data_IF_300505962360
#
_entry.id   IF_300505962360
#
_cell.length_a   1.000
_cell.length_b   1.000
_cell.length_c   1.000
_cell.angle_alpha   90.00
_cell.angle_beta   90.00
_cell.angle_gamma   90.00
#
_symmetry.space_group_name_H-M   'P 1'
#
loop_
_entity.id
_entity.type
_entity.pdbx_description
1 polymer ?
#
# COMPACT_ATOMS: atom_id res chain seq x y z
N UNK A 1 11.18 -60.68 4.95
CA UNK A 1 11.87 -59.32 5.78
C UNK A 1 10.99 -58.28 5.79
N UNK A 2 9.81 -58.08 5.64
CA UNK A 2 9.00 -56.67 5.24
C UNK A 2 8.95 -55.61 5.98
N UNK A 3 10.08 -55.49 6.71
CA UNK A 3 9.94 -54.34 7.89
C UNK A 3 11.15 -53.41 8.32
N UNK A 4 12.18 -54.34 7.61
CA UNK A 4 13.22 -53.20 7.11
C UNK A 4 13.21 -52.45 6.92
N UNK A 5 12.48 -51.99 4.91
CA UNK A 5 12.57 -51.27 4.24
C UNK A 5 11.57 -49.84 5.16
N UNK A 6 10.80 -50.16 5.23
CA UNK A 6 10.38 -48.76 6.15
C UNK A 6 10.87 -48.34 7.39
N UNK A 7 11.92 -48.87 7.82
CA UNK A 7 12.19 -48.49 8.95
C UNK A 7 13.52 -48.07 8.85
N UNK A 8 14.38 -48.49 7.62
CA UNK A 8 15.10 -47.21 7.32
C UNK A 8 14.98 -46.03 6.19
N UNK A 9 13.61 -46.30 5.31
CA UNK A 9 13.20 -45.11 4.90
C UNK A 9 12.77 -44.03 6.02
N UNK A 10 12.13 -44.53 7.25
CA UNK A 10 11.71 -43.37 8.15
C UNK A 10 12.49 -42.53 8.90
N UNK A 11 13.72 -43.21 8.88
CA UNK A 11 15.17 -42.97 9.58
C UNK A 11 15.91 -42.05 8.58
N UNK A 12 15.92 -42.16 7.42
CA UNK A 12 16.32 -41.00 6.31
C UNK A 12 15.31 -40.22 6.18
N UNK A 13 14.29 -39.81 6.51
CA UNK A 13 13.25 -39.31 5.81
C UNK A 13 13.23 -38.34 7.72
N UNK A 14 13.65 -38.94 8.73
CA UNK A 14 13.80 -38.16 10.57
C UNK A 14 15.34 -37.42 9.95
N UNK A 15 16.40 -37.80 9.49
CA UNK A 15 17.71 -37.43 9.48
C UNK A 15 17.61 -36.27 8.64
N UNK A 16 17.03 -36.32 6.93
CA UNK A 16 16.58 -35.20 6.54
C UNK A 16 16.21 -34.25 7.38
N UNK A 17 14.47 -34.36 7.66
CA UNK A 17 14.22 -33.70 8.56
C UNK A 17 15.15 -32.42 9.33
N UNK A 18 15.87 -33.19 10.00
CA UNK A 18 16.45 -32.79 11.16
C UNK A 18 17.74 -31.70 10.49
N UNK A 19 18.34 -32.43 9.56
CA UNK A 19 19.14 -31.43 8.94
C UNK A 19 18.47 -30.12 7.95
N UNK A 20 17.32 -30.45 7.84
CA UNK A 20 16.70 -29.32 7.39
C UNK A 20 16.39 -28.52 8.40
N UNK A 21 15.98 -29.14 9.51
CA UNK A 21 15.50 -28.23 10.53
C UNK A 21 16.69 -27.13 11.48
N UNK A 22 18.49 -27.81 11.55
CA UNK A 22 19.30 -27.38 12.17
C UNK A 22 20.02 -26.20 10.91
N UNK A 23 19.44 -26.44 9.48
CA UNK A 23 19.74 -25.60 8.64
C UNK A 23 18.90 -23.97 8.36
N UNK A 24 17.43 -24.02 8.78
CA UNK A 24 16.61 -23.37 9.10
C UNK A 24 16.62 -22.52 10.30
N UNK A 25 17.26 -23.60 11.65
CA UNK A 25 17.75 -22.42 12.82
C UNK A 25 18.86 -22.01 12.68
N UNK A 26 20.15 -22.05 12.10
CA UNK A 26 21.06 -21.34 11.75
C UNK A 26 20.91 -20.41 10.87
N UNK A 27 20.18 -20.61 9.43
CA UNK A 27 20.10 -19.66 8.98
C UNK A 27 18.75 -18.68 10.07
N UNK A 28 18.39 -18.50 10.30
CA UNK A 28 17.35 -17.52 11.17
C UNK A 28 18.05 -17.06 12.49
N UNK A 29 19.28 -18.07 12.74
CA UNK A 29 20.10 -17.38 13.97
C UNK A 29 21.39 -16.35 13.18
N UNK A 30 21.55 -16.55 12.27
CA UNK A 30 22.42 -15.79 11.16
C UNK A 30 21.44 -14.66 10.79
N UNK A 31 20.35 -14.56 10.34
CA UNK A 31 19.36 -13.32 9.91
C UNK A 31 19.26 -12.32 10.88
N UNK A 32 18.99 -13.32 12.50
CA UNK A 32 18.55 -12.25 13.49
C UNK A 32 20.47 -11.38 13.94
N UNK A 33 21.12 -12.25 14.07
CA UNK A 33 22.28 -11.89 14.50
C UNK A 33 22.88 -10.62 12.79
N UNK A 34 23.14 -10.64 12.00
CA UNK A 34 23.21 -9.80 11.21
C UNK A 34 22.41 -8.87 10.82
N UNK A 35 21.26 -8.91 10.74
CA UNK A 35 19.99 -8.06 10.81
C UNK A 35 20.37 -6.82 11.78
N UNK A 36 20.35 -7.96 13.03
CA UNK A 36 20.07 -6.69 14.16
C UNK A 36 21.30 -5.99 14.44
N UNK A 37 22.55 -6.38 13.75
CA UNK A 37 23.43 -5.30 14.13
C UNK A 37 23.97 -4.40 12.73
N UNK A 38 23.41 -4.55 11.50
CA UNK A 38 23.40 -3.74 10.43
C UNK A 38 22.29 -3.00 9.82
N UNK A 39 20.50 -3.44 10.26
CA UNK A 39 19.63 -3.06 10.51
C UNK A 39 19.83 -1.30 11.07
N UNK A 40 19.73 -0.52 10.57
CA UNK A 40 19.90 1.15 11.40
C UNK A 40 17.92 1.50 11.18
N UNK A 41 17.75 1.59 11.90
CA UNK A 41 16.30 2.29 12.18
C UNK A 41 16.51 3.67 12.96
N UNK A 42 15.69 4.28 12.14
CA UNK A 42 16.39 6.03 12.32
C UNK A 42 15.39 6.04 13.86
N UNK A 43 16.53 7.53 14.43
CA UNK A 43 16.16 7.39 16.06
C UNK A 43 14.87 7.98 16.34
N UNK A 44 13.79 8.69 15.56
CA UNK A 44 12.59 9.40 15.42
C UNK A 44 11.52 8.17 15.09
N UNK A 45 12.05 6.87 15.01
CA UNK A 45 10.56 6.10 15.28
C UNK A 45 10.18 5.65 16.09
N UNK A 46 9.29 5.36 15.96
CA UNK A 46 8.34 4.66 17.54
C UNK A 46 8.80 3.18 17.47
N UNK A 47 9.08 2.86 18.76
CA UNK A 47 9.35 1.69 19.20
C UNK A 47 10.27 0.40 18.14
N UNK A 48 11.61 1.09 17.86
CA UNK A 48 12.62 0.69 17.13
C UNK A 48 12.76 -0.94 17.36
N UNK A 49 12.86 -1.52 18.17
CA UNK A 49 12.56 -2.86 18.50
C UNK A 49 11.90 -3.71 17.74
N UNK A 50 10.52 -3.46 17.74
CA UNK A 50 9.40 -3.65 16.82
C UNK A 50 9.67 -3.76 15.15
N UNK A 51 10.40 -2.95 14.81
CA UNK A 51 10.53 -2.07 13.20
C UNK A 51 11.45 -3.66 12.81
N UNK A 52 12.61 -3.71 14.14
CA UNK A 52 14.06 -4.80 13.29
C UNK A 52 13.18 -6.05 13.62
N UNK A 53 12.20 -6.59 14.67
CA UNK A 53 11.71 -7.74 14.36
C UNK A 53 11.07 -7.66 13.12
N UNK A 54 10.47 -7.17 12.61
CA UNK A 54 9.13 -6.67 11.31
C UNK A 54 10.13 -6.79 10.13
N UNK A 55 11.22 -6.66 10.18
CA UNK A 55 12.09 -6.69 9.20
C UNK A 55 12.58 -7.79 8.85
N UNK A 56 13.57 -8.47 10.13
CA UNK A 56 13.98 -9.73 10.39
C UNK A 56 12.57 -10.75 9.69
N UNK A 57 11.22 -10.66 10.37
CA UNK A 57 10.51 -11.30 9.58
C UNK A 57 10.48 -11.45 8.38
N UNK A 58 10.34 -10.35 7.77
CA UNK A 58 10.32 -10.19 6.01
C UNK A 58 11.55 -10.50 5.31
N UNK A 59 12.45 -10.26 5.78
CA UNK A 59 13.84 -10.52 5.25
C UNK A 59 13.87 -12.43 5.15
N UNK A 60 13.67 -12.96 6.27
CA UNK A 60 12.94 -14.11 6.34
C UNK A 60 11.89 -15.05 5.47
N UNK A 61 10.88 -14.52 5.40
CA UNK A 61 9.50 -14.86 4.24
C UNK A 61 9.72 -14.51 2.82
N UNK A 62 10.42 -13.47 2.69
CA UNK A 62 11.15 -13.18 1.32
C UNK A 62 12.49 -13.97 0.60
N UNK A 63 13.33 -14.29 1.62
CA UNK A 63 14.56 -15.15 1.54
C UNK A 63 13.85 -16.51 1.64
N UNK A 64 13.20 -17.25 2.56
CA UNK A 64 12.70 -18.45 2.53
C UNK A 64 11.60 -19.31 0.65
N UNK A 65 10.94 -17.67 0.50
CA UNK A 65 9.90 -18.14 -0.74
C UNK A 65 11.36 -18.25 -2.44
N UNK A 66 12.20 -17.29 -1.85
CA UNK A 66 13.27 -17.09 -2.88
C UNK A 66 13.88 -18.53 -2.81
N UNK A 67 13.84 -19.09 -2.18
CA UNK A 67 14.78 -20.57 -2.19
C UNK A 67 13.63 -21.44 -2.19
N UNK A 68 12.42 -21.62 -2.14
CA UNK A 68 11.53 -22.44 -2.57
C UNK A 68 11.21 -22.48 -3.69
N UNK A 69 11.29 -21.06 -3.88
CA UNK A 69 10.75 -20.86 -5.89
C UNK A 69 11.45 -21.41 -6.80
N UNK A 70 13.14 -21.39 -6.39
CA UNK A 70 14.20 -21.66 -6.99
C UNK A 70 13.92 -23.07 -6.97
N UNK A 71 13.64 -23.99 -6.25
CA UNK A 71 13.85 -25.45 -5.88
C UNK A 71 12.53 -26.11 -6.72
N UNK A 72 11.52 -25.20 -7.29
CA UNK A 72 10.02 -25.43 -7.64
C UNK A 72 9.21 -26.17 -6.91
N UNK A 73 9.16 -25.81 -5.44
CA UNK A 73 8.30 -26.24 -4.38
C UNK A 73 7.22 -24.74 -4.55
N UNK A 74 7.11 -24.06 -4.98
CA UNK A 74 5.67 -22.99 -4.51
C UNK A 74 5.96 -21.65 -5.72
N UNK A 75 4.81 -21.02 -5.90
CA UNK A 75 5.45 -20.04 -6.47
C UNK A 75 6.39 -18.89 -6.06
N UNK A 76 6.61 -17.51 -6.45
CA UNK A 76 7.25 -16.62 -6.11
C UNK A 76 5.95 -15.90 -5.81
N UNK A 77 6.72 -15.07 -4.64
CA UNK A 77 5.30 -14.32 -3.44
C UNK A 77 4.49 -15.21 -2.68
N UNK A 78 4.06 -16.58 -2.45
CA UNK A 78 3.31 -17.50 -2.01
C UNK A 78 3.20 -17.08 -0.31
N UNK A 79 4.84 -17.61 -0.31
CA UNK A 79 4.90 -17.55 1.05
C UNK A 79 4.92 -16.31 2.07
N UNK A 80 5.27 -14.85 1.80
CA UNK A 80 4.35 -13.80 2.21
C UNK A 80 3.32 -13.26 2.28
N UNK A 81 2.48 -13.75 0.73
CA UNK A 81 1.00 -13.61 0.72
C UNK A 81 0.56 -13.90 1.64
N UNK A 82 0.85 -15.78 1.92
CA UNK A 82 0.12 -16.48 2.93
C UNK A 82 0.31 -15.98 4.82
N UNK A 83 1.46 -15.38 4.82
CA UNK A 83 1.87 -14.76 6.18
C UNK A 83 1.38 -13.61 6.63
N UNK A 84 0.62 -12.97 5.17
CA UNK A 84 0.16 -11.83 5.86
C UNK A 84 -1.36 -12.18 5.74
N UNK A 85 -1.66 -13.25 5.09
CA UNK A 85 -3.35 -14.00 5.70
C UNK A 85 -3.61 -14.52 6.73
N UNK A 86 -2.69 -14.77 7.16
CA UNK A 86 -2.94 -16.14 8.48
C UNK A 86 -3.56 -15.80 10.05
N UNK A 87 -3.61 -14.12 10.02
CA UNK A 87 -4.21 -13.87 11.07
C UNK A 87 -5.91 -13.79 11.24
N UNK A 88 -6.58 -14.66 12.29
CA UNK A 88 -7.99 -14.77 11.83
C UNK A 88 -8.59 -13.45 12.35
N UNK A 89 -9.85 -13.52 12.01
CA UNK A 89 -10.42 -12.03 12.34
C UNK A 89 -11.06 -12.59 13.20
N UNK A 90 -10.80 -11.11 14.70
CA UNK A 90 -10.97 -10.80 15.81
C UNK A 90 -12.80 -11.47 15.90
N UNK A 91 -13.50 -12.61 16.89
CA UNK A 91 -14.97 -12.59 17.07
C UNK A 91 -14.86 -11.43 17.35
N UNK A 92 -15.94 -10.18 17.38
CA UNK A 92 -16.24 -9.11 17.57
C UNK A 92 -18.21 -9.31 17.30
N UNK A 93 -18.74 -9.27 18.28
CA UNK A 93 -20.62 -10.14 18.42
C UNK A 93 -21.05 -7.95 18.13
N UNK A 94 -20.43 -7.26 18.21
CA UNK A 94 -20.58 -6.23 17.91
C UNK A 94 -21.03 -5.78 16.29
N UNK A 95 -20.14 -6.08 15.42
CA UNK A 95 -20.16 -6.29 14.21
C UNK A 95 -20.03 -7.19 13.77
N UNK A 96 -21.28 -7.08 12.04
CA UNK A 96 -21.37 -8.06 11.12
C UNK A 96 -20.15 -7.73 9.97
N UNK A 97 -19.48 -8.98 9.24
CA UNK A 97 -19.11 -9.08 8.55
C UNK A 97 -20.02 -9.91 7.59
N UNK A 98 -19.61 -9.48 6.09
CA UNK A 98 -20.44 -10.23 4.99
C UNK A 98 -19.73 -10.00 4.11
N UNK A 99 -19.06 -11.55 3.13
CA UNK A 99 -18.60 -11.82 1.93
C UNK A 99 -20.06 -11.36 0.55
N UNK A 100 -19.53 -10.97 -0.23
CA UNK A 100 -20.01 -10.39 -1.74
C UNK A 100 -19.26 -10.62 -2.71
N UNK A 101 -20.23 -10.91 -3.50
CA UNK A 101 -19.41 -10.27 -5.15
C UNK A 101 -19.99 -9.32 -5.53
N UNK A 102 -19.75 -8.25 -6.22
CA UNK A 102 -19.79 -6.98 -6.97
C UNK A 102 -19.33 -6.98 -8.25
N UNK A 103 -20.20 -7.08 -8.96
CA UNK A 103 -19.64 -7.70 -10.40
C UNK A 103 -18.87 -8.75 -10.84
N UNK A 104 -18.54 -9.50 -9.88
CA UNK A 104 -17.74 -10.80 -9.71
C UNK A 104 -16.36 -10.91 -9.00
N UNK A 105 -16.38 -9.60 -8.70
CA UNK A 105 -15.18 -8.86 -7.80
C UNK A 105 -15.61 -9.09 -6.10
N UNK A 106 -14.93 -10.36 -5.60
CA UNK A 106 -15.61 -10.13 -4.22
C UNK A 106 -15.25 -9.32 -2.98
N UNK A 107 -16.04 -9.11 -2.16
CA UNK A 107 -15.91 -7.95 -1.49
C UNK A 107 -16.18 -8.07 0.04
N UNK A 108 -15.76 -7.48 1.01
CA UNK A 108 -16.36 -7.66 2.44
C UNK A 108 -16.53 -6.25 3.19
N UNK A 109 -18.10 -6.61 3.35
CA UNK A 109 -18.44 -6.18 3.96
C UNK A 109 -18.49 -5.77 5.48
N UNK A 110 -18.41 -4.66 6.53
CA UNK A 110 -18.44 -4.51 7.93
C UNK A 110 -19.57 -3.39 7.68
N UNK A 111 -20.12 -3.87 8.97
CA UNK A 111 -21.59 -2.86 9.72
C UNK A 111 -21.59 -3.24 10.81
N UNK A 112 -21.76 -1.96 11.77
CA UNK A 112 -22.87 -1.88 13.24
C UNK A 112 -23.43 -3.31 13.02
N UNK A 113 -24.20 -4.08 14.48
CA UNK A 113 -25.44 -5.21 14.21
C UNK A 113 -26.50 -3.73 14.99
N UNK A 114 -25.91 -2.89 15.65
CA UNK A 114 -26.53 -1.70 16.32
C UNK A 114 -27.47 -1.16 15.12
N UNK A 115 -28.50 -0.93 15.43
CA UNK A 115 -29.71 0.05 14.24
C UNK A 115 -29.06 1.46 14.43
N UNK A 116 -28.86 2.13 13.10
CA UNK A 116 -28.73 3.06 12.93
C UNK A 116 -30.04 3.82 13.42
N UNK A 117 -29.85 5.45 13.72
CA UNK A 117 -30.95 6.59 13.71
C UNK A 117 -31.01 6.61 12.49
N UNK A 118 -30.02 6.71 11.16
CA UNK A 118 -30.36 6.74 10.01
C UNK A 118 -29.67 6.00 8.93
N UNK A 119 -29.61 6.20 7.59
CA UNK A 119 -28.27 6.20 6.69
C UNK A 119 -27.09 5.97 6.95
N UNK A 120 -26.30 5.23 7.11
CA UNK A 120 -24.55 5.47 7.22
C UNK A 120 -24.10 5.91 6.17
N UNK A 121 -22.55 6.80 7.13
CA UNK A 121 -21.44 7.01 6.08
C UNK A 121 -21.14 5.57 4.99
N UNK A 122 -20.50 5.74 3.85
CA UNK A 122 -20.51 4.43 3.19
C UNK A 122 -18.75 4.75 3.03
N UNK A 123 -18.10 3.20 2.84
CA UNK A 123 -16.49 3.81 2.54
C UNK A 123 -16.16 2.60 1.83
N UNK A 124 -15.62 2.65 0.32
CA UNK A 124 -15.17 1.70 -0.02
C UNK A 124 -13.61 1.53 -0.12
N UNK A 125 -13.16 0.96 0.89
CA UNK A 125 -11.75 0.56 0.93
C UNK A 125 -10.90 -0.76 -0.03
N UNK A 126 -9.46 0.16 -0.45
CA UNK A 126 -8.72 -0.47 -1.49
C UNK A 126 -7.66 -0.38 -1.00
N UNK A 127 -7.31 -1.78 -0.79
CA UNK A 127 -5.75 -2.10 0.16
C UNK A 127 -4.70 -1.57 -0.73
N UNK A 128 -3.60 -2.04 0.16
CA UNK A 128 -2.17 -1.92 -0.17
C UNK A 128 -1.48 -2.97 -0.81
N UNK A 129 0.00 -2.77 -0.56
CA UNK A 129 0.72 -3.98 -1.29
C UNK A 129 1.02 -4.20 -2.36
N UNK A 130 1.16 -2.65 -3.51
CA UNK A 130 1.78 -3.00 -4.66
C UNK A 130 1.30 -3.23 -5.43
N UNK A 131 -0.26 -4.15 -5.57
CA UNK A 131 -0.78 -4.97 -6.39
C UNK A 131 -0.19 -6.18 -6.82
N UNK A 132 0.55 -6.30 -5.32
CA UNK A 132 0.86 -7.55 -5.76
C UNK A 132 1.04 -8.81 -4.05
N UNK A 133 0.67 -7.75 -2.91
CA UNK A 133 0.33 -8.30 -1.55
C UNK A 133 -1.42 -7.79 -1.44
N UNK A 134 -1.76 -8.01 0.03
CA UNK A 134 -2.64 -7.85 0.29
C UNK A 134 -4.10 -8.82 0.09
N UNK A 135 -5.08 -8.71 0.90
CA UNK A 135 -5.84 -8.95 0.78
C UNK A 135 -7.17 -8.98 1.69
N UNK A 136 -8.78 -9.23 1.39
CA UNK A 136 -9.56 -8.93 2.48
C UNK A 136 -9.52 -9.16 3.95
N UNK A 137 -8.70 -10.74 3.66
CA UNK A 137 -8.42 -10.81 4.85
C UNK A 137 -6.82 -10.43 5.68
N UNK A 138 -6.08 -9.84 4.97
CA UNK A 138 -4.99 -9.37 5.57
C UNK A 138 -5.12 -7.78 6.54
N UNK A 139 -6.82 -7.58 5.39
CA UNK A 139 -6.86 -5.96 5.81
C UNK A 139 -8.18 -6.04 7.33
N UNK A 140 -8.32 -7.27 7.71
CA UNK A 140 -9.44 -7.30 8.64
C UNK A 140 -9.75 -6.49 9.75
N UNK A 141 -8.73 -6.10 10.75
CA UNK A 141 -8.34 -5.65 12.02
C UNK A 141 -8.33 -3.92 11.40
N UNK A 142 -7.86 -3.39 10.30
CA UNK A 142 -7.81 -2.31 9.55
C UNK A 142 -9.22 -1.62 9.54
N UNK A 143 -10.04 -2.51 8.48
CA UNK A 143 -10.88 -2.29 8.12
C UNK A 143 -11.96 -2.67 9.21
N UNK A 144 -12.60 -3.44 10.18
CA UNK A 144 -13.20 -3.44 11.41
C UNK A 144 -13.03 -2.44 11.86
N UNK A 145 -12.01 -2.14 12.12
CA UNK A 145 -11.66 -0.55 13.27
C UNK A 145 -12.42 0.54 12.70
N UNK A 146 -12.18 0.68 11.21
CA UNK A 146 -12.68 2.26 10.83
C UNK A 146 -14.67 2.22 11.05
N UNK A 147 -14.85 0.35 10.74
CA UNK A 147 -16.40 0.54 10.45
C UNK A 147 -16.96 0.82 11.48
N UNK A 148 -15.81 0.12 12.28
CA UNK A 148 -16.83 -0.07 13.92
C UNK A 148 -16.53 1.68 14.78
N UNK A 149 -15.63 1.77 14.43
CA UNK A 149 -15.33 3.33 15.57
C UNK A 149 -15.69 4.57 14.75
N UNK A 150 -16.47 4.25 13.46
CA UNK A 150 -16.69 5.65 12.70
C UNK A 150 -18.22 5.66 12.50
N UNK A 151 -18.75 4.69 12.88
CA UNK A 151 -20.17 3.79 12.93
C UNK A 151 -20.71 4.04 11.02
N UNK A 152 -19.94 3.45 10.53
CA UNK A 152 -19.65 3.64 8.89
C UNK A 152 -20.21 2.13 8.48
N UNK A 153 -20.93 2.23 7.01
CA UNK A 153 -20.39 0.11 6.47
C UNK A 153 -19.26 0.81 5.50
N UNK A 154 -18.02 -0.14 6.14
CA UNK A 154 -17.02 -0.30 5.18
C UNK A 154 -16.95 -1.47 4.19
N UNK A 155 -16.99 -1.16 3.07
CA UNK A 155 -16.14 -2.49 1.65
C UNK A 155 -15.28 -2.39 1.44
N UNK A 156 -14.56 -3.40 1.51
CA UNK A 156 -13.07 -4.04 1.81
C UNK A 156 -13.00 -4.79 0.12
N UNK A 157 -12.57 -4.08 -1.08
CA UNK A 157 -12.45 -4.61 -2.40
C UNK A 157 -11.60 -5.82 -2.55
N UNK A 158 -11.74 -6.97 -2.77
CA UNK A 158 -10.44 -7.76 -2.69
C UNK A 158 -10.09 -8.13 -4.70
N UNK A 159 -9.19 -7.19 -5.00
CA UNK A 159 -9.19 -6.99 -6.55
C UNK A 159 -8.07 -7.89 -6.40
N UNK A 160 -7.71 -8.51 -7.93
CA UNK A 160 -7.00 -10.05 -8.13
C UNK A 160 -5.70 -9.34 -7.88
N UNK A 161 -4.54 -10.14 -7.25
CA UNK A 161 -2.73 -9.70 -7.77
C UNK A 161 -2.32 -9.80 -9.26
N UNK A 162 -1.08 -8.95 -9.24
CA UNK A 162 0.00 -9.34 -10.35
C UNK A 162 0.67 -10.12 -9.72
N UNK A 163 1.49 -11.22 -10.11
CA UNK A 163 1.72 -11.54 -12.10
C UNK A 163 0.31 -12.38 -12.33
N UNK A 164 -0.69 -12.20 -11.24
CA UNK A 164 -1.39 -13.61 -12.15
C UNK A 164 -2.69 -12.77 -12.56
N UNK A 165 -3.07 -11.22 -12.19
CA UNK A 165 -3.93 -10.76 -13.50
C UNK A 165 -2.62 -9.73 -13.14
N UNK A 166 -2.39 -9.28 -14.59
CA UNK A 166 -1.40 -8.05 -14.75
C UNK A 166 -2.16 -6.80 -14.99
N UNK A 167 -1.30 -5.67 -14.37
CA UNK A 167 -2.10 -4.35 -15.13
C UNK A 167 -2.77 -4.62 -16.58
N UNK A 168 -3.99 -3.34 -16.46
CA UNK A 168 -4.56 -2.43 -15.31
C UNK A 168 -5.58 -3.29 -14.43
N UNK A 169 -5.64 -4.64 -14.69
CA UNK A 169 -7.29 -5.45 -14.09
C UNK A 169 -7.16 -5.07 -12.98
N UNK A 170 -6.57 -4.68 -11.38
CA UNK A 170 -7.01 -4.43 -10.48
C UNK A 170 -7.98 -3.07 -10.07
N UNK A 171 -7.24 -2.01 -11.50
CA UNK A 171 -8.12 -0.48 -10.94
C UNK A 171 -9.21 -0.91 -11.92
N UNK A 172 -9.88 -1.51 -13.05
CA UNK A 172 -10.86 -2.45 -13.18
C UNK A 172 -11.74 -2.91 -12.39
N UNK A 173 -11.09 -4.24 -11.60
CA UNK A 173 -11.65 -4.38 -10.56
C UNK A 173 -12.53 -3.56 -9.74
N UNK A 174 -11.40 -2.60 -9.53
CA UNK A 174 -11.78 -1.83 -8.12
C UNK A 174 -12.94 -0.58 -8.56
N UNK A 175 -12.67 0.14 -10.16
CA UNK A 175 -13.53 0.81 -10.47
C UNK A 175 -15.44 0.35 -10.88
N UNK A 176 -15.61 -1.29 -11.08
CA UNK A 176 -16.66 -1.99 -11.16
C UNK A 176 -16.76 -2.08 -10.03
N UNK A 177 -16.56 -2.39 -8.97
CA UNK A 177 -17.02 -2.73 -7.38
C UNK A 177 -17.26 -0.84 -7.01
N UNK A 178 -16.60 -0.02 -7.41
CA UNK A 178 -17.27 1.01 -7.04
C UNK A 178 -18.27 1.44 -7.73
N UNK A 179 -18.63 1.48 -8.39
CA UNK A 179 -19.60 1.86 -9.86
C UNK A 179 -21.01 0.72 -8.82
N UNK A 180 -20.85 -0.49 -8.90
CA UNK A 180 -21.57 -1.35 -8.10
C UNK A 180 -22.35 -0.99 -6.92
N UNK A 181 -21.18 -0.38 -5.78
CA UNK A 181 -21.79 -0.02 -4.47
C UNK A 181 -22.65 1.26 -4.15
N UNK A 182 -22.07 2.13 -5.58
CA UNK A 182 -22.77 3.44 -5.57
C UNK A 182 -23.92 3.48 -6.60
N UNK A 183 -24.16 2.60 -7.15
CA UNK A 183 -25.65 2.41 -7.58
C UNK A 183 -26.47 1.99 -6.43
N UNK A 184 -26.04 0.84 -5.27
CA UNK A 184 -26.69 0.39 -4.70
C UNK A 184 -26.56 0.81 -3.36
N UNK A 185 -26.26 1.45 -2.76
CA UNK A 185 -25.62 2.22 -1.80
C UNK A 185 -26.50 2.35 -0.28
N UNK A 186 -28.05 3.02 -0.93
CA UNK A 186 -29.01 2.48 -0.20
C UNK A 186 -29.59 1.01 0.44
N UNK A 187 -29.07 0.03 -0.78
CA UNK A 187 -29.52 -1.26 -0.04
C UNK A 187 -28.50 -1.71 1.38
N UNK A 188 -27.69 -0.94 1.15
CA UNK A 188 -26.30 -1.26 2.56
C UNK A 188 -26.65 -0.54 3.75
N UNK A 189 -27.72 0.17 3.87
CA UNK A 189 -28.30 1.30 4.65
C UNK A 189 -27.14 2.46 4.67
N UNK A 190 -26.71 2.72 3.41
CA UNK A 190 -25.92 3.93 3.19
C UNK A 190 -26.25 5.10 2.54
N UNK A 191 -26.26 6.18 2.52
CA UNK A 191 -26.47 7.44 2.52
C UNK A 191 -25.61 7.62 1.31
N UNK A 192 -26.39 7.79 -0.19
CA UNK A 192 -25.32 8.07 -1.38
C UNK A 192 -25.18 9.34 -1.62
N UNK A 193 -24.94 10.20 -0.22
CA UNK A 193 -24.92 12.02 -0.27
C UNK A 193 -23.11 11.43 0.24
N UNK A 194 -23.08 10.17 1.05
CA UNK A 194 -22.24 10.22 2.39
C UNK A 194 -20.91 8.93 2.16
N UNK A 195 -20.52 8.76 0.43
CA UNK A 195 -19.67 7.49 -0.27
C UNK A 195 -18.42 8.71 0.32
N UNK A 196 -17.69 7.06 0.67
CA UNK A 196 -16.07 7.94 0.79
C UNK A 196 -15.11 6.80 -0.30
N UNK A 197 -14.19 7.01 -0.35
CA UNK A 197 -13.03 6.46 -1.44
C UNK A 197 -12.07 6.13 -0.48
N UNK A 198 -11.20 5.30 -0.06
CA UNK A 198 -10.54 4.94 0.70
C UNK A 198 -9.41 3.83 0.05
N UNK A 199 -7.88 4.13 0.21
CA UNK A 199 -7.08 3.26 0.05
C UNK A 199 -5.74 4.02 0.85
N UNK A 200 -4.91 2.51 0.75
CA UNK A 200 -3.66 3.23 1.64
C UNK A 200 -2.75 2.35 0.47
N UNK A 201 -1.01 3.23 0.42
CA UNK A 201 -0.21 2.76 -0.44
C UNK A 201 -0.67 2.80 -2.12
N UNK A 202 -0.62 1.43 -2.65
CA UNK A 202 -1.13 1.25 -3.72
C UNK A 202 -2.95 1.77 -3.66
N UNK A 203 -3.54 1.46 -2.38
CA UNK A 203 -4.81 1.91 -2.57
C UNK A 203 -4.84 3.01 -2.53
N UNK A 204 -4.49 3.93 -2.11
CA UNK A 204 -4.23 5.14 -1.96
C UNK A 204 -3.98 5.98 -3.84
N UNK A 205 -2.91 5.28 -4.47
CA UNK A 205 -3.13 5.03 -6.17
C UNK A 205 -4.34 5.15 -6.46
N UNK A 206 -4.92 3.77 -6.44
CA UNK A 206 -6.28 3.66 -6.82
C UNK A 206 -7.29 4.41 -6.41
N UNK A 207 -7.31 4.82 -5.25
CA UNK A 207 -8.86 5.85 -4.51
C UNK A 207 -7.97 7.10 -5.98
N UNK A 208 -6.97 7.92 -5.53
CA UNK A 208 -7.02 8.86 -6.22
C UNK A 208 -7.35 8.83 -7.76
N UNK A 209 -6.91 8.02 -8.66
CA UNK A 209 -7.14 7.61 -9.68
C UNK A 209 -8.73 7.50 -10.18
N UNK A 210 -9.71 6.47 -9.13
CA UNK A 210 -10.47 6.47 -9.11
C UNK A 210 -11.97 8.21 -9.08
N UNK A 211 -11.20 8.52 -8.27
CA UNK A 211 -11.71 10.00 -7.96
C UNK A 211 -11.85 11.03 -8.99
N UNK A 212 -10.70 11.23 -9.88
CA UNK A 212 -10.41 11.66 -11.01
C UNK A 212 -10.92 11.16 -12.07
N UNK A 213 -11.67 10.09 -12.28
CA UNK A 213 -11.96 9.49 -13.04
C UNK A 213 -13.99 9.45 -13.00
N UNK A 214 -14.38 9.35 -11.94
CA UNK A 214 -15.74 9.48 -11.79
C UNK A 214 -16.77 10.81 -11.15
N UNK A 215 -15.24 11.80 -10.81
CA UNK A 215 -15.98 13.02 -11.22
C UNK A 215 -16.79 13.67 -11.91
N UNK A 216 -16.63 13.69 -13.28
CA UNK A 216 -17.89 13.97 -14.09
C UNK A 216 -18.83 12.73 -14.60
N UNK A 217 -18.70 11.80 -13.94
CA UNK A 217 -20.04 11.01 -14.01
C UNK A 217 -21.11 11.54 -13.24
N UNK A 218 -22.87 11.65 -13.97
CA UNK A 218 -23.80 11.89 -13.82
C UNK A 218 -24.92 10.91 -13.19
N UNK A 219 -24.59 9.70 -13.45
CA UNK A 219 -25.16 8.57 -13.50
C UNK A 219 -25.23 8.39 -12.04
N UNK A 220 -24.13 9.04 -11.30
CA UNK A 220 -23.70 8.21 -9.84
C UNK A 220 -23.88 9.02 -9.15
N UNK A 221 -24.14 8.52 -7.73
CA UNK A 221 -24.18 9.76 -6.63
C UNK A 221 -22.64 10.03 -6.55
N UNK A 222 -22.45 11.38 -5.97
CA UNK A 222 -20.90 11.83 -5.77
C UNK A 222 -19.63 11.35 -4.73
N UNK A 223 -18.99 11.39 -4.91
CA UNK A 223 -17.79 10.83 -3.91
C UNK A 223 -17.56 11.89 -2.78
N UNK A 224 -18.56 12.05 -1.48
CA UNK A 224 -18.34 12.58 -0.68
C UNK A 224 -16.49 13.18 -0.17
N UNK A 225 -15.78 12.27 -0.56
CA UNK A 225 -14.20 12.40 0.42
C UNK A 225 -13.66 11.59 -0.14
N UNK A 226 -12.39 11.67 -0.54
CA UNK A 226 -11.40 10.67 -0.46
C UNK A 226 -10.45 10.77 0.17
N UNK A 227 -9.99 9.65 0.94
CA UNK A 227 -8.45 9.27 1.80
C UNK A 227 -7.59 8.68 1.34
N UNK A 228 -6.42 9.45 1.64
CA UNK A 228 -5.43 8.60 0.91
C UNK A 228 -4.31 8.58 2.29
N UNK A 229 -4.00 7.16 2.61
CA UNK A 229 -3.36 7.03 3.30
C UNK A 229 -1.76 6.30 3.03
N UNK A 230 -0.66 7.67 3.12
CA UNK A 230 0.55 7.30 2.74
C UNK A 230 0.81 6.85 1.51
N UNK A 231 0.27 7.66 0.10
CA UNK A 231 -0.52 7.36 -1.09
C UNK A 231 0.99 7.08 -1.97
N UNK A 232 1.10 6.46 -3.21
CA UNK A 232 2.03 6.39 -4.60
C UNK A 232 1.29 6.81 -5.30
N UNK A 233 1.87 8.09 -5.28
CA UNK A 233 1.13 8.49 -6.80
C UNK A 233 1.91 9.02 -7.74
N UNK A 234 3.06 9.20 -8.05
CA UNK A 234 3.73 9.19 -8.96
C UNK A 234 4.67 8.40 -9.15
N UNK A 235 5.17 7.89 -10.25
CA UNK A 235 6.81 7.17 -11.08
C UNK A 235 7.68 7.92 -12.25
N UNK A 236 7.28 9.17 -11.86
CA UNK A 236 8.22 10.15 -12.58
C UNK A 236 9.95 10.57 -11.91
N UNK A 237 9.54 10.68 -10.83
CA UNK A 237 10.80 10.95 -10.24
C UNK A 237 10.97 10.14 -8.83
N UNK A 238 11.80 9.42 -8.62
CA UNK A 238 12.04 8.47 -7.38
C UNK A 238 13.47 9.06 -6.70
N UNK A 239 13.73 10.03 -7.03
CA UNK A 239 14.97 10.73 -6.32
C UNK A 239 14.53 11.77 -5.12
N UNK A 240 13.17 12.05 -5.42
CA UNK A 240 12.76 13.28 -4.48
C UNK A 240 13.15 12.41 -2.72
N UNK A 241 13.07 14.15 -2.23
CA UNK A 241 13.89 13.96 -0.47
C UNK A 241 13.57 13.22 -0.25
N UNK A 242 12.88 12.60 0.39
CA UNK A 242 12.09 11.48 1.34
C UNK A 242 12.45 9.96 0.25
N UNK A 243 12.92 9.56 -0.93
CA UNK A 243 12.85 8.46 -1.68
C UNK A 243 14.31 8.64 -1.16
N UNK A 244 15.30 9.53 -1.24
CA UNK A 244 16.71 9.50 -0.44
C UNK A 244 17.11 9.12 0.74
N UNK A 245 16.39 10.08 1.60
CA UNK A 245 16.15 9.89 3.12
C UNK A 245 15.84 8.62 3.59
N UNK A 246 14.82 8.26 3.03
CA UNK A 246 14.26 6.83 3.53
C UNK A 246 14.59 5.69 2.62
N UNK A 247 16.01 6.01 1.77
CA UNK A 247 16.09 4.87 0.82
C UNK A 247 16.11 3.63 1.70
N UNK A 248 16.77 3.35 2.58
CA UNK A 248 17.17 2.25 3.72
C UNK A 248 16.45 1.86 4.73
N UNK A 249 14.84 2.33 4.77
CA UNK A 249 14.15 1.86 5.44
C UNK A 249 13.82 0.82 5.85
N UNK A 250 13.78 -0.60 6.82
CA UNK A 250 14.08 -1.66 6.90
C UNK A 250 12.63 -2.36 6.56
N UNK A 251 11.38 -1.93 6.44
CA UNK A 251 9.94 -2.30 5.86
C UNK A 251 9.96 -2.28 4.74
N UNK A 252 10.82 -1.23 4.22
CA UNK A 252 10.23 -0.55 2.64
C UNK A 252 11.37 0.42 1.86
N UNK A 253 12.36 0.17 1.67
CA UNK A 253 13.22 0.83 0.99
C UNK A 253 12.89 1.05 -0.70
N UNK A 254 13.78 1.87 -0.69
CA UNK A 254 13.30 2.63 -2.13
C UNK A 254 13.51 1.53 -3.50
N UNK A 255 14.56 0.73 -3.20
CA UNK A 255 14.77 -0.55 -3.82
C UNK A 255 14.12 -1.45 -4.37
N UNK A 256 13.47 -1.87 -2.66
CA UNK A 256 12.26 -2.94 -2.94
C UNK A 256 10.94 -2.34 -3.58
N UNK A 257 10.96 -0.96 -3.49
CA UNK A 257 9.36 -0.36 -3.63
C UNK A 257 9.71 -0.41 -5.30
N UNK A 258 11.05 -0.05 -5.40
CA UNK A 258 11.03 -0.24 -7.43
C UNK A 258 11.06 -1.28 -7.96
N UNK A 259 11.36 -2.52 -7.21
CA UNK A 259 11.40 -3.59 -7.70
C UNK A 259 9.81 -4.23 -7.37
N UNK A 260 8.95 -3.75 -6.46
CA UNK A 260 7.71 -4.52 -6.41
C UNK A 260 6.81 -3.35 -7.49
N UNK A 261 7.24 -2.24 -7.87
CA UNK A 261 6.52 -1.11 -9.21
C UNK A 261 7.12 -2.09 -10.94
N UNK A 262 8.16 -2.55 -10.21
CA UNK A 262 8.82 -2.90 -12.28
C UNK A 262 7.99 -4.75 -12.26
N UNK A 263 8.03 -5.25 -11.18
CA UNK A 263 7.09 -6.61 -11.10
C UNK A 263 5.42 -6.48 -11.62
N UNK A 264 5.06 -5.44 -11.02
CA UNK A 264 3.96 -5.13 -11.12
C UNK A 264 3.46 -4.70 -12.84
N UNK A 265 4.15 -4.48 -12.99
CA UNK A 265 4.00 -3.42 -14.29
C UNK A 265 4.80 -4.69 -15.70
N UNK A 266 5.26 -5.68 -14.87
CA UNK A 266 6.43 -6.57 -15.83
C UNK A 266 7.48 -6.17 -16.60
N UNK A 267 7.74 -5.34 -15.74
CA UNK A 267 9.17 -4.62 -16.45
C UNK A 267 10.49 -5.13 -15.86
N UNK A 268 11.66 -4.65 -16.33
CA UNK A 268 12.80 -5.56 -16.40
C UNK A 268 13.45 -5.05 -15.27
N UNK A 269 14.25 -6.04 -14.46
CA UNK A 269 14.90 -5.24 -13.19
C UNK A 269 16.02 -4.02 -13.32
N UNK A 270 16.70 -3.96 -14.56
CA UNK A 270 17.41 -2.81 -14.91
C UNK A 270 16.97 -1.16 -15.00
N UNK A 271 15.73 -1.35 -15.12
CA UNK A 271 14.65 -0.11 -14.30
C UNK A 271 15.32 0.33 -13.07
N UNK A 272 15.55 -0.38 -12.34
CA UNK A 272 15.61 -0.53 -11.15
C UNK A 272 17.30 1.04 -10.85
N UNK A 273 18.21 0.09 -10.94
CA UNK A 273 19.28 0.79 -11.38
C UNK A 273 19.08 2.49 -12.35
N UNK A 274 18.53 2.43 -13.39
CA UNK A 274 17.94 3.88 -14.03
C UNK A 274 17.19 4.61 -13.09
N UNK A 275 15.96 4.24 -12.54
CA UNK A 275 15.15 5.20 -11.73
C UNK A 275 16.23 6.07 -10.71
N UNK A 276 16.66 4.87 -9.97
CA UNK A 276 17.59 5.32 -8.96
C UNK A 276 19.07 6.22 -9.40
N UNK A 277 19.62 6.05 -10.59
CA UNK A 277 20.27 7.25 -11.00
C UNK A 277 19.21 8.15 -11.80
N UNK A 278 18.03 8.66 -12.10
CA UNK A 278 17.44 9.54 -12.13
C UNK A 278 17.59 9.40 -13.93
N UNK A 279 18.02 8.54 -14.28
CA UNK A 279 18.49 7.84 -15.67
C UNK A 279 16.63 7.65 -16.34
N UNK A 280 15.63 6.91 -15.80
CA UNK A 280 14.48 6.95 -16.79
C UNK A 280 13.65 7.51 -17.46
N UNK A 281 13.92 9.17 -17.26
CA UNK A 281 12.86 9.81 -18.06
C UNK A 281 13.55 11.06 -18.51
N UNK A 282 13.29 11.23 -19.49
CA UNK A 282 14.00 12.54 -20.02
C UNK A 282 13.60 13.54 -20.07
N UNK A 283 14.81 14.31 -20.04
CA UNK A 283 14.99 16.16 -18.79
C UNK A 283 13.76 16.53 -19.78
N UNK A 284 13.23 16.81 -21.12
CA UNK A 284 12.57 17.30 -21.56
C UNK A 284 10.88 17.17 -20.41
N UNK A 285 10.59 15.60 -20.52
CA UNK A 285 9.36 15.39 -19.82
C UNK A 285 9.76 15.75 -18.34
N UNK A 286 10.98 15.91 -17.90
CA UNK A 286 11.13 16.42 -16.10
C UNK A 286 10.81 18.23 -16.51
N UNK A 287 11.42 18.68 -17.14
CA UNK A 287 10.97 20.01 -17.39
C UNK A 287 9.56 20.41 -17.42
N UNK A 288 8.73 19.45 -18.35
CA UNK A 288 7.03 20.06 -18.38
C UNK A 288 6.41 19.82 -17.27
N UNK A 289 6.67 18.61 -15.95
CA UNK A 289 6.33 18.26 -14.71
C UNK A 289 6.70 19.04 -13.80
N UNK A 290 7.92 19.94 -13.79
CA UNK A 290 8.95 20.39 -13.13
C UNK A 290 8.16 21.14 -12.02
N UNK A 291 7.01 21.87 -12.31
CA UNK A 291 5.71 22.45 -11.67
C UNK A 291 5.38 22.06 -10.73
N UNK A 292 5.27 20.62 -10.83
CA UNK A 292 4.47 19.81 -9.91
C UNK A 292 5.62 18.89 -8.82
N UNK A 293 6.22 17.89 -9.83
CA UNK A 293 7.25 17.13 -8.97
C UNK A 293 8.46 17.69 -9.36
N UNK A 294 8.66 18.53 -8.02
CA UNK A 294 10.15 19.26 -7.66
C UNK A 294 10.32 19.24 -6.63
N UNK A 295 11.56 19.05 -5.74
CA UNK A 295 11.66 19.51 -4.38
C UNK A 295 11.66 20.70 -4.05
N UNK A 296 11.27 21.83 -4.62
CA UNK A 296 10.93 22.99 -4.65
C UNK A 296 9.61 23.18 -4.38
N UNK A 297 8.80 21.91 -4.37
CA UNK A 297 7.18 22.12 -4.11
C UNK A 297 6.89 21.24 -2.97
N UNK A 298 8.07 21.09 -2.14
CA UNK A 298 8.02 19.98 -1.01
C UNK A 298 8.82 21.90 0.58
N UNK A 299 7.79 21.30 1.41
CA UNK A 299 8.12 21.98 2.66
C UNK A 299 9.20 21.98 3.08
N UNK A 300 9.75 23.30 3.23
CA UNK A 300 11.42 23.60 3.96
C UNK A 300 11.73 22.28 4.64
N UNK A 301 10.99 21.89 5.62
CA UNK A 301 11.30 21.06 6.98
C UNK A 301 11.22 20.06 6.43
N UNK A 302 11.23 19.26 5.30
CA UNK A 302 10.91 17.83 4.94
C UNK A 302 12.42 17.79 3.58
N UNK A 303 12.88 19.37 3.51
CA UNK A 303 13.99 18.96 2.12
C UNK A 303 15.37 19.01 3.02
N UNK A 304 15.98 19.84 4.26
CA UNK A 304 16.99 19.74 4.69
C UNK A 304 17.78 19.13 5.03
N UNK A 305 17.32 17.48 5.27
CA UNK A 305 18.07 16.73 5.49
C UNK A 305 18.55 15.55 4.30
N UNK A 306 19.87 15.61 4.04
CA UNK A 306 20.74 14.94 3.35
C UNK A 306 19.73 14.30 1.88
N UNK A 307 19.80 15.19 0.60
CA UNK A 307 19.28 15.59 -0.58
C UNK A 307 20.57 15.90 -1.21
N UNK A 308 21.01 15.15 -2.22
CA UNK A 308 21.75 15.20 -3.58
C UNK A 308 20.51 15.23 -4.53
N UNK A 309 20.88 16.14 -5.55
CA UNK A 309 19.86 16.37 -6.52
C UNK A 309 20.65 15.43 -7.51
N UNK A 310 19.39 14.45 -8.26
CA UNK A 310 19.77 13.32 -8.96
C UNK A 310 20.80 14.04 -10.51
N UNK A 311 21.86 13.53 -10.61
CA UNK A 311 22.58 14.59 -12.10
C UNK A 311 21.51 14.10 -13.31
N UNK A 312 22.29 15.27 -14.12
CA UNK A 312 21.25 15.07 -15.25
C UNK A 312 21.23 13.96 -15.83
N UNK A 313 20.27 13.33 -16.41
CA UNK A 313 19.86 11.92 -17.14
C UNK A 313 20.44 12.15 -18.89
N UNK A 314 21.76 11.35 -19.04
CA UNK A 314 21.39 10.83 -20.68
C UNK A 314 20.22 9.57 -21.34
N UNK A 315 18.76 9.66 -21.51
CA UNK A 315 18.14 8.72 -21.48
C UNK A 315 18.93 7.57 -22.54
N UNK A 316 18.54 6.58 -22.63
CA UNK A 316 18.75 5.22 -23.29
C UNK A 316 17.93 5.40 -23.99
N UNK A 317 17.91 5.66 -25.49
CA UNK A 317 16.87 5.19 -26.99
C UNK A 317 15.85 4.41 -26.62
N UNK A 318 15.88 3.27 -25.84
CA UNK A 318 14.90 2.04 -26.13
C UNK A 318 13.83 1.95 -24.40
N UNK A 319 13.59 2.82 -23.93
CA UNK A 319 12.72 3.26 -22.98
C UNK A 319 11.30 3.79 -22.70
N UNK A 320 10.53 3.80 -24.31
CA UNK A 320 9.59 3.98 -24.68
C UNK A 320 8.42 3.63 -23.99
N UNK A 321 8.41 2.57 -23.87
CA UNK A 321 7.03 1.52 -23.15
C UNK A 321 6.82 2.03 -21.74
N UNK A 322 8.04 1.86 -21.17
CA UNK A 322 8.13 2.23 -19.81
C UNK A 322 7.83 3.68 -19.34
N UNK A 323 8.08 4.55 -20.34
CA UNK A 323 8.20 5.99 -19.68
C UNK A 323 6.43 6.10 -20.40
N UNK A 324 5.44 5.54 -21.05
CA UNK A 324 4.42 5.71 -21.16
C UNK A 324 3.49 4.86 -19.84
N UNK A 325 3.91 3.97 -18.94
CA UNK A 325 3.30 3.64 -18.21
C UNK A 325 3.61 4.14 -16.87
N UNK A 326 4.82 5.00 -16.54
CA UNK A 326 4.86 5.54 -15.80
C UNK A 326 4.34 7.58 -15.61
N UNK A 327 3.72 7.57 -16.79
CA UNK A 327 3.30 8.71 -17.14
C UNK A 327 1.94 8.58 -17.43
N UNK A 328 1.19 7.09 -17.17
CA UNK A 328 -0.51 6.49 -16.97
C UNK A 328 -0.77 7.33 -16.17
N UNK A 329 -1.81 7.97 -16.09
CA UNK A 329 -2.63 9.06 -14.43
C UNK A 329 -3.18 7.88 -13.81
N UNK A 330 -3.26 6.33 -14.35
CA UNK A 330 -3.59 4.78 -13.74
C UNK A 330 -2.32 4.78 -12.75
N UNK A 331 -1.10 5.41 -12.90
CA UNK A 331 -0.03 5.13 -11.99
C UNK A 331 0.32 6.25 -11.55
N UNK A 332 0.64 7.20 -12.42
CA UNK A 332 1.14 8.59 -11.84
C UNK A 332 -0.52 9.93 -11.47
N UNK A 333 -1.66 9.83 -11.00
CA UNK A 333 -2.40 10.54 -10.83
C UNK A 333 -1.90 11.84 -10.37
N UNK A 334 -0.81 12.40 -9.96
CA UNK A 334 -0.60 13.54 -9.29
C UNK A 334 0.46 14.22 -10.61
N UNK A 335 0.22 13.33 -11.59
CA UNK A 335 0.26 13.67 -12.83
C UNK A 335 -0.90 14.35 -13.25
N UNK A 336 -1.87 14.31 -13.27
CA UNK A 336 -2.96 14.46 -13.93
C UNK A 336 -2.97 15.95 -14.32
N UNK A 337 -3.57 16.23 -15.26
CA UNK A 337 -3.57 17.88 -15.70
C UNK A 337 -4.86 18.51 -14.55
N UNK A 338 -4.65 19.84 -14.34
CA UNK A 338 -5.31 21.00 -13.54
C UNK A 338 -7.02 20.45 -13.86
N UNK A 339 -7.57 20.63 -14.97
CA UNK A 339 -8.51 19.68 -15.38
C UNK A 339 -9.42 18.37 -14.93
N UNK A 340 -8.73 17.50 -14.40
CA UNK A 340 -9.09 16.20 -13.53
C UNK A 340 -8.94 16.65 -12.21
N UNK A 341 -7.96 17.19 -11.25
CA UNK A 341 -8.05 18.02 -10.13
C UNK A 341 -9.05 18.67 -9.20
N UNK A 342 -9.50 19.95 -10.71
CA UNK A 342 -10.36 20.96 -9.86
C UNK A 342 -12.05 19.79 -9.62
N UNK A 343 -12.16 20.03 -8.71
CA UNK A 343 -13.77 19.95 -8.49
C UNK A 343 -13.94 18.81 -7.82
N UNK A 344 -12.69 17.81 -7.36
CA UNK A 344 -12.69 16.66 -6.78
C UNK A 344 -13.11 16.92 -5.32
N UNK A 345 -13.89 15.79 -4.78
CA UNK A 345 -13.94 15.73 -3.13
C UNK A 345 -12.99 16.40 -2.31
N UNK A 346 -13.49 16.84 -1.04
CA UNK A 346 -12.89 16.60 0.07
C UNK A 346 -11.64 15.73 0.16
N UNK A 347 -10.46 15.82 0.56
CA UNK A 347 -9.21 14.75 0.62
C UNK A 347 -8.48 15.30 1.91
N UNK A 348 -8.57 14.22 2.56
CA UNK A 348 -7.57 13.40 3.58
C UNK A 348 -6.64 13.12 3.20
N UNK A 349 -5.33 13.27 3.71
CA UNK A 349 -4.07 13.32 3.06
C UNK A 349 -3.45 12.80 4.84
N UNK A 350 -2.76 11.30 4.57
CA UNK A 350 -2.12 10.55 6.17
C UNK A 350 -0.28 10.74 5.08
N UNK A 351 -0.05 11.16 6.32
CA UNK A 351 1.98 11.26 5.34
C UNK A 351 2.31 10.72 6.86
N UNK A 352 3.48 9.45 6.23
CA UNK A 352 4.21 9.07 7.79
C UNK A 352 6.18 9.86 7.45
N UNK A 353 6.80 10.33 8.17
CA UNK A 353 7.98 11.01 8.24
C UNK A 353 8.75 9.97 7.69
N UNK A 354 8.67 8.28 8.42
CA UNK A 354 9.52 7.45 7.53
C UNK A 354 9.26 6.58 6.82
N UNK A 355 9.31 7.11 5.57
CA UNK A 355 8.24 6.63 4.22
C UNK A 355 9.16 6.95 3.22
N UNK A 356 9.59 6.49 1.61
CA UNK A 356 10.06 6.81 0.98
C UNK A 356 8.56 7.81 0.00
N UNK A 357 7.84 7.95 0.03
CA UNK A 357 6.17 7.93 -0.42
C UNK A 357 5.53 9.31 0.00
N UNK A 358 6.53 9.30 1.43
CA UNK A 358 5.98 10.89 1.53
C UNK A 358 6.19 11.83 1.05
N UNK A 359 6.88 12.36 0.21
CA UNK A 359 6.57 13.56 -0.91
C UNK A 359 5.77 13.55 -2.08
N UNK A 360 5.42 12.23 -2.01
CA UNK A 360 4.27 11.82 -3.25
C UNK A 360 3.36 12.71 -3.11
N UNK A 361 2.99 12.48 -0.92
CA UNK A 361 1.53 12.90 -0.71
C UNK A 361 1.12 14.35 -0.75
N UNK A 362 2.76 14.77 -0.20
CA UNK A 362 3.14 16.35 0.20
C UNK A 362 2.64 17.15 -1.21
N UNK A 363 3.34 16.58 -2.44
CA UNK A 363 3.28 16.99 -3.92
C UNK A 363 1.92 17.19 -4.29
N UNK A 364 0.99 16.46 -4.27
CA UNK A 364 -0.07 15.83 -4.21
C UNK A 364 -1.07 16.46 -3.61
N UNK A 365 -0.84 16.74 -2.47
CA UNK A 365 -1.82 17.80 -1.23
C UNK A 365 -1.29 19.41 -1.86
N UNK A 366 -0.71 19.73 -2.36
CA UNK A 366 -0.11 20.29 -2.92
C UNK A 366 -1.13 21.02 -4.24
N UNK A 367 -1.16 19.85 -4.70
CA UNK A 367 -1.80 20.13 -6.35
C UNK A 367 -3.05 20.44 -6.13
N UNK A 368 -3.67 19.78 -5.03
CA UNK A 368 -4.81 19.80 -4.61
C UNK A 368 -5.44 21.51 -4.00
N UNK A 369 -4.28 21.61 -3.17
CA UNK A 369 -4.72 23.03 -2.74
C UNK A 369 -4.75 23.98 -3.92
N UNK A 370 -3.95 24.05 -4.30
CA UNK A 370 -3.65 25.33 -5.58
C UNK A 370 -4.63 24.47 -7.08
N UNK A 371 -5.46 23.32 -6.52
CA UNK A 371 -7.02 23.74 -7.68
C UNK A 371 -7.99 23.66 -7.01
N UNK A 372 -7.82 24.57 -5.84
CA UNK A 372 -9.39 24.75 -4.68
C UNK A 372 -9.93 23.46 -4.00
N UNK A 373 -9.18 22.50 -4.33
CA UNK A 373 -9.72 21.25 -3.49
C UNK A 373 -9.58 21.19 -1.87
N UNK A 374 -10.49 21.44 -1.00
CA UNK A 374 -10.31 21.53 0.53
C UNK A 374 -8.94 19.90 0.67
N UNK A 375 -8.05 20.28 1.98
CA UNK A 375 -7.35 18.98 2.08
C UNK A 375 -7.15 19.24 3.49
N UNK A 376 -7.78 18.11 4.22
CA UNK A 376 -7.11 17.88 5.60
C UNK A 376 -5.64 16.91 5.47
N UNK A 377 -4.71 17.30 5.68
CA UNK A 377 -2.97 16.65 6.13
C UNK A 377 -3.06 16.19 7.54
N UNK A 378 -2.74 14.87 7.74
CA UNK A 378 -2.31 14.45 8.66
C UNK A 378 -0.84 14.12 8.67
N UNK A 379 0.33 13.90 9.22
CA UNK A 379 1.25 13.49 9.66
C UNK A 379 2.21 12.98 10.58
N UNK A 380 2.39 11.88 10.59
CA UNK A 380 2.92 10.66 11.59
C UNK A 380 4.73 11.01 11.40
N UNK A 381 5.11 11.90 12.60
CA UNK A 381 6.14 12.53 12.49
C UNK A 381 7.50 10.99 12.94
N UNK A 382 6.50 10.02 13.76
CA UNK A 382 7.44 8.95 14.34
C UNK A 382 7.03 7.84 13.04
N UNK A 383 5.87 7.79 12.51
CA UNK A 383 5.43 7.15 11.66
C UNK A 383 6.46 6.53 10.26
N UNK A 384 5.54 5.28 9.90
CA UNK A 384 6.44 4.69 8.82
C UNK A 384 5.64 3.93 7.83
N UNK A 385 5.55 3.88 6.33
CA UNK A 385 4.81 3.54 5.59
C UNK A 385 4.02 2.10 6.08
N UNK A 386 2.40 1.71 5.96
CA UNK A 386 1.38 0.88 6.05
C UNK A 386 1.47 0.99 7.69
N UNK A 387 2.22 1.80 8.45
CA UNK A 387 1.85 2.07 9.46
C UNK A 387 0.56 1.36 10.45
N UNK A 388 -0.53 1.99 9.57
CA UNK A 388 -1.81 1.98 10.34
C UNK A 388 -2.50 0.44 9.93
N UNK A 389 -2.19 -0.64 9.18
CA UNK A 389 -2.42 -1.63 9.14
C UNK A 389 -2.15 -2.39 10.25
N UNK A 390 -0.91 -1.78 10.96
CA UNK A 390 -0.76 -2.85 12.09
C UNK A 390 -1.54 -2.55 12.90
N UNK A 391 -2.31 -1.81 13.06
CA UNK A 391 -3.37 -1.89 14.57
C UNK A 391 -4.36 -3.25 14.90
N UNK A 392 -4.40 -3.19 16.33
CA UNK A 392 -4.67 -4.53 16.53
C UNK A 392 -3.93 -5.28 16.21
N UNK A 393 -2.84 -6.01 15.94
CA UNK A 393 -2.25 -6.93 15.76
C UNK A 393 -1.24 -7.10 16.89
N UNK A 394 -1.61 -7.10 18.49
CA UNK A 394 -1.16 -7.73 19.31
C UNK A 394 0.55 -7.41 19.69
N UNK A 395 1.71 -7.75 19.67
CA UNK A 395 2.86 -7.10 19.80
C UNK A 395 3.51 -6.14 18.89
N UNK A 396 2.77 -6.50 17.20
CA UNK A 396 3.34 -5.58 16.63
C UNK A 396 2.39 -4.83 15.93
N UNK A 397 1.45 -4.28 17.07
CA UNK A 397 0.93 -2.54 17.11
C UNK A 397 1.73 -1.74 17.62
N UNK A 398 1.78 -0.32 17.07
CA UNK A 398 2.13 0.34 17.43
C UNK A 398 1.69 1.47 17.91
N UNK A 399 2.21 2.36 18.80
CA UNK A 399 1.46 3.28 19.17
C UNK A 399 1.23 4.26 18.27
N UNK A 400 1.88 4.94 17.52
CA UNK A 400 1.79 5.67 15.96
C UNK A 400 0.43 5.47 15.08
N UNK A 401 0.57 3.61 15.15
CA UNK A 401 -0.56 3.04 14.27
C UNK A 401 -1.86 3.63 14.78
N UNK A 402 -2.00 3.04 16.31
CA UNK A 402 -3.34 3.86 17.06
C UNK A 402 -3.12 5.01 16.50
N UNK A 403 -2.65 6.30 16.85
CA UNK A 403 -3.02 7.82 16.65
C UNK A 403 -3.13 7.71 14.72
N UNK A 404 -2.30 7.29 14.13
CA UNK A 404 -3.19 7.53 12.83
C UNK A 404 -4.29 6.86 12.21
N UNK A 405 -4.93 6.19 13.28
CA UNK A 405 -6.10 5.17 13.12
C UNK A 405 -7.34 6.33 13.88
N UNK A 406 -6.89 6.99 14.58
CA UNK A 406 -7.57 8.13 15.91
C UNK A 406 -8.03 9.23 14.54
N UNK A 407 -6.79 9.24 13.92
CA UNK A 407 -6.56 10.86 12.77
C UNK A 407 -8.04 10.46 11.75
N UNK A 408 -7.45 8.80 11.32
CA UNK A 408 -8.80 8.58 10.13
C UNK A 408 -10.09 8.53 10.72
N UNK A 409 -10.13 8.12 11.95
CA UNK A 409 -11.81 8.00 12.36
C UNK A 409 -11.96 9.39 12.48
N UNK A 410 -11.99 10.67 13.06
CA UNK A 410 -11.92 11.76 13.50
C UNK A 410 -12.60 12.32 12.52
N UNK A 411 -11.67 12.39 11.34
CA UNK A 411 -11.87 12.84 10.01
C UNK A 411 -13.27 12.03 9.64
N UNK A 412 -13.70 10.82 9.13
CA UNK A 412 -14.26 10.29 9.25
C UNK A 412 -15.90 10.78 9.33
N UNK A 413 -15.76 11.04 11.27
CA UNK A 413 -16.78 11.52 11.83
C UNK A 413 -16.99 13.11 11.50
N UNK A 414 -15.92 13.63 11.15
CA UNK A 414 -16.04 15.19 10.80
C UNK A 414 -17.11 15.15 9.33
N UNK A 415 -17.22 14.70 8.75
CA UNK A 415 -17.82 14.74 7.44
C UNK A 415 -19.48 14.38 8.26
#
# INVERSE_FOLDING_TARGET
MPGILPALMRRLVNKVAGIVLAACFLWLAWALYYHFSTSKVPPGVCQPLKVQFLHIVLVMLFGLNYVLWKIGLCPWLAIPRFAFDVIPPSDDPTISIKNEFFEGVPVRIYQLKEPSAGMRRGIMFFHGGCGLFGSIDAYERFCRYIAKESDSVLVSVGYCLAPESPYPTQFNQCHDATVHFMKNSENYGVDPARIILCGDSFGGLVTAYLCQELKNRTDLPKVHAQMLLYPFLQALDCNLPSYQQNSLFPLISRKNLLKFAAQYLDQSTSMIDMAISGNLIPQSIQMKYKGWVHSDNIPYEFRIRNHNPAPPASPKDNLFNLLYEALDRKISPLLADDSFLQGLPETFILTCEYDVLRDDGLLYKKRLEDNGVPVSWYHLEDGFHAITVLINHWFITFTSSKTGMDGIVNYVKGL
#
